data_IF_737840986361
#
_entry.id   IF_737840986361
#
_cell.length_a   1.000
_cell.length_b   1.000
_cell.length_c   1.000
_cell.angle_alpha   90.00
_cell.angle_beta   90.00
_cell.angle_gamma   90.00
#
_symmetry.space_group_name_H-M   'P 1'
#
loop_
_entity.id
_entity.type
_entity.pdbx_description
1 polymer ?
#
# COMPACT_ATOMS: atom_id res chain seq x y z
N UNK A 1 8.79 25.55 -3.31
CA UNK A 1 7.94 25.51 -3.92
C UNK A 1 7.62 24.82 -5.01
N UNK A 2 7.50 23.01 -4.65
CA UNK A 2 7.59 22.82 -6.02
C UNK A 2 6.14 21.30 -5.51
N UNK A 3 5.43 21.29 -5.29
CA UNK A 3 4.91 20.55 -5.92
C UNK A 3 4.17 20.46 -7.26
N UNK A 4 3.82 19.49 -7.93
CA UNK A 4 3.70 18.10 -7.27
C UNK A 4 4.86 17.77 -6.77
N UNK A 5 4.75 16.23 -5.67
CA UNK A 5 5.27 15.16 -5.35
C UNK A 5 5.23 14.30 -6.28
N UNK A 6 6.11 13.45 -6.73
CA UNK A 6 6.65 12.83 -7.55
C UNK A 6 6.99 11.48 -6.52
N UNK A 7 6.61 10.08 -6.51
CA UNK A 7 7.65 9.01 -6.36
C UNK A 7 7.67 7.95 -7.37
N UNK A 8 8.59 7.35 -8.07
CA UNK A 8 8.41 5.70 -8.33
C UNK A 8 8.58 4.47 -7.79
N UNK A 9 7.64 3.78 -7.59
CA UNK A 9 7.87 2.48 -7.19
C UNK A 9 7.93 1.42 -7.74
N UNK A 10 9.05 0.65 -7.64
CA UNK A 10 9.58 -0.78 -7.77
C UNK A 10 7.92 -1.49 -7.40
N UNK A 11 7.28 -1.93 -9.07
CA UNK A 11 6.00 -2.77 -8.89
C UNK A 11 6.62 -4.39 -8.15
N UNK A 12 7.57 -4.91 -8.12
CA UNK A 12 8.15 -6.17 -7.39
C UNK A 12 8.08 -5.78 -5.68
N UNK A 13 8.46 -4.50 -5.27
CA UNK A 13 8.55 -4.10 -3.80
C UNK A 13 7.01 -3.61 -3.32
N UNK A 14 6.45 -3.05 -3.94
CA UNK A 14 5.18 -2.24 -3.79
C UNK A 14 4.21 -2.73 -4.97
N UNK A 15 3.28 -3.44 -4.92
CA UNK A 15 2.27 -4.45 -5.62
C UNK A 15 1.32 -2.99 -5.86
N UNK A 16 0.81 -2.79 -6.43
CA UNK A 16 -0.49 -2.13 -7.14
C UNK A 16 -1.81 -1.43 -5.93
N UNK A 17 -1.95 -3.27 -5.43
CA UNK A 17 -3.42 -2.78 -4.49
C UNK A 17 -2.43 -2.03 -2.95
N UNK A 18 -1.24 -2.13 -2.86
CA UNK A 18 -0.84 -1.44 -1.73
C UNK A 18 -0.27 -0.05 -2.09
N UNK A 19 -0.08 0.63 -3.13
CA UNK A 19 -0.04 1.87 -3.91
C UNK A 19 -1.73 2.36 -4.12
N UNK A 20 -2.48 2.03 -4.40
CA UNK A 20 -3.86 1.90 -4.40
C UNK A 20 -4.43 2.09 -2.66
N UNK A 21 -4.26 1.30 -1.58
CA UNK A 21 -5.14 1.61 -0.57
C UNK A 21 -4.00 2.80 0.56
N UNK A 22 -2.62 2.93 0.00
CA UNK A 22 -1.64 3.86 0.57
C UNK A 22 -2.45 5.81 -0.11
N UNK A 23 -2.75 5.59 -1.30
CA UNK A 23 -3.39 6.49 -2.11
C UNK A 23 -4.82 6.79 -1.22
N UNK A 24 -5.81 5.73 -1.34
CA UNK A 24 -7.46 5.96 -0.63
C UNK A 24 -7.16 6.38 1.09
N UNK A 25 -5.79 5.78 1.53
CA UNK A 25 -5.95 6.43 2.78
C UNK A 25 -5.62 7.63 3.11
N UNK A 26 -5.11 8.12 1.71
CA UNK A 26 -4.35 9.80 2.56
C UNK A 26 -5.54 10.58 1.42
N UNK A 27 -6.59 10.12 0.87
CA UNK A 27 -7.19 10.92 0.33
C UNK A 27 -7.71 12.55 0.81
N UNK A 28 -7.68 12.63 2.73
CA UNK A 28 -8.17 13.29 2.83
C UNK A 28 -6.90 14.86 2.92
N UNK A 29 -5.42 14.31 2.52
CA UNK A 29 -4.53 14.95 3.05
C UNK A 29 -4.01 15.30 1.73
N UNK A 30 -3.85 14.70 1.08
CA UNK A 30 -3.16 14.49 -0.67
C UNK A 30 -3.94 13.96 -1.80
N UNK A 31 -4.28 14.56 -2.98
CA UNK A 31 -4.87 14.00 -4.26
C UNK A 31 -3.58 13.27 -4.59
N UNK A 32 -3.56 11.81 -4.94
CA UNK A 32 -2.80 10.99 -5.35
C UNK A 32 -2.97 10.79 -7.05
N UNK A 33 -2.74 11.16 -7.60
CA UNK A 33 -2.79 10.36 -9.23
C UNK A 33 -1.58 8.45 -9.17
N UNK A 34 -2.42 7.93 -9.17
CA UNK A 34 -1.50 6.66 -9.42
C UNK A 34 -1.15 6.46 -11.10
N UNK A 35 -0.27 6.31 -11.45
CA UNK A 35 -0.01 5.72 -13.35
C UNK A 35 0.76 4.38 -13.39
N UNK A 36 0.43 3.34 -13.91
CA UNK A 36 0.61 2.22 -14.19
C UNK A 36 1.80 1.95 -15.07
N UNK A 37 3.08 1.68 -15.12
CA UNK A 37 3.58 1.31 -15.94
C UNK A 37 4.03 -0.49 -15.95
N UNK A 38 4.96 -0.89 -17.09
CA UNK A 38 5.63 -2.17 -16.71
C UNK A 38 5.96 -2.41 -15.90
N UNK A 39 6.91 -2.35 -15.24
CA UNK A 39 7.94 -2.79 -14.08
C UNK A 39 7.28 -1.80 -12.98
N UNK A 40 6.61 -0.66 -12.98
CA UNK A 40 7.16 0.57 -12.14
C UNK A 40 5.47 1.12 -11.80
N UNK A 41 5.05 1.32 -10.51
CA UNK A 41 4.34 2.72 -10.52
C UNK A 41 5.18 4.14 -10.05
N UNK A 42 3.92 4.74 -10.79
CA UNK A 42 4.17 6.31 -10.65
C UNK A 42 2.81 6.70 -9.34
N UNK A 43 3.41 7.27 -8.69
CA UNK A 43 2.49 8.37 -7.59
C UNK A 43 2.69 9.68 -8.06
N UNK A 44 1.88 10.52 -8.43
CA UNK A 44 1.89 12.41 -8.45
C UNK A 44 0.89 12.98 -7.26
N UNK A 45 1.37 13.36 -6.20
CA UNK A 45 0.72 13.86 -5.40
C UNK A 45 0.46 15.42 -5.42
N UNK A 46 -0.66 16.24 -4.71
CA UNK A 46 -0.91 17.27 -4.98
C UNK A 46 -1.89 17.69 -3.46
N UNK A 47 -1.73 18.56 -2.57
CA UNK A 47 -2.04 19.12 -1.33
C UNK A 47 -3.93 18.56 -1.50
N UNK A 48 -4.84 18.01 -0.87
CA UNK A 48 -6.09 17.59 -1.32
C UNK A 48 -6.53 19.12 -1.48
N UNK A 49 -6.32 20.31 -0.53
CA UNK A 49 -6.84 21.84 -0.36
C UNK A 49 -5.67 22.71 -0.12
N UNK A 50 -6.40 23.64 -1.03
CA UNK A 50 -4.86 24.93 -1.06
C UNK A 50 -4.66 25.32 0.29
N UNK A 51 -5.45 25.54 1.06
CA UNK A 51 -4.93 25.98 2.56
C UNK A 51 -3.92 24.70 3.49
N UNK A 52 -3.76 23.78 2.71
CA UNK A 52 -3.15 22.76 3.76
C UNK A 52 -1.50 23.48 4.01
N UNK A 53 -1.01 23.56 5.12
CA UNK A 53 0.31 23.75 5.26
C UNK A 53 1.21 22.84 5.13
N UNK A 54 0.86 21.58 4.93
CA UNK A 54 1.87 20.94 4.62
C UNK A 54 3.61 20.78 3.35
N UNK A 55 3.98 20.89 3.83
CA UNK A 55 5.69 20.83 3.25
C UNK A 55 5.76 19.83 2.08
N UNK A 56 6.11 20.05 0.98
CA UNK A 56 6.74 18.84 -0.09
C UNK A 56 7.11 17.51 0.32
N UNK A 57 8.19 17.95 1.28
CA UNK A 57 9.19 16.72 2.01
C UNK A 57 8.06 16.42 2.50
N UNK A 58 7.18 16.67 3.66
CA UNK A 58 6.65 16.46 4.76
C UNK A 58 5.58 15.23 3.92
N UNK A 59 5.10 15.84 3.01
CA UNK A 59 3.71 14.52 2.31
C UNK A 59 4.65 13.62 2.04
N UNK A 60 5.88 13.54 0.98
CA UNK A 60 6.93 12.81 0.62
C UNK A 60 6.88 12.14 1.86
N UNK A 61 7.24 12.23 2.89
CA UNK A 61 7.66 11.22 4.15
C UNK A 61 6.55 10.57 4.71
N UNK A 62 4.96 11.20 4.28
CA UNK A 62 3.81 11.02 4.62
C UNK A 62 3.66 9.56 3.85
N UNK A 63 3.81 9.68 2.49
CA UNK A 63 3.55 8.94 1.20
C UNK A 63 4.27 7.36 1.94
N UNK A 64 5.60 8.05 1.95
CA UNK A 64 6.11 6.33 2.14
C UNK A 64 6.14 5.59 3.13
N UNK A 65 5.60 6.40 4.24
CA UNK A 65 5.31 5.47 5.76
C UNK A 65 4.04 4.83 5.42
N UNK A 66 2.62 5.47 4.65
CA UNK A 66 1.71 4.89 4.31
C UNK A 66 1.96 3.54 3.79
N UNK A 67 2.85 3.96 2.37
CA UNK A 67 3.37 2.80 1.38
C UNK A 67 3.77 1.62 2.06
N UNK A 68 4.65 1.65 3.24
CA UNK A 68 5.24 1.03 3.71
C UNK A 68 5.26 0.24 4.77
N UNK A 69 3.58 1.16 5.26
CA UNK A 69 3.00 0.26 6.51
C UNK A 69 2.09 -0.73 5.73
N UNK A 70 1.17 -0.35 4.40
CA UNK A 70 0.25 -1.31 3.58
C UNK A 70 1.15 -2.19 2.88
N UNK A 71 2.66 -2.33 2.81
CA UNK A 71 3.26 -3.18 1.62
C UNK A 71 4.00 -4.27 3.44
N UNK A 72 4.19 -3.89 4.13
CA UNK A 72 4.25 -4.93 5.33
C UNK A 72 2.99 -5.46 5.95
N UNK A 73 2.25 -4.90 5.94
CA UNK A 73 0.47 -5.42 6.06
C UNK A 73 0.68 -6.78 5.29
N UNK A 74 0.55 -5.83 3.84
CA UNK A 74 0.17 -6.90 3.09
C UNK A 74 1.44 -8.36 2.88
N UNK A 75 2.56 -8.24 3.59
CA UNK A 75 3.97 -9.39 3.26
C UNK A 75 3.00 -10.16 4.46
N UNK A 76 2.77 -9.68 5.41
CA UNK A 76 2.26 -10.15 6.75
C UNK A 76 1.17 -11.28 6.59
N UNK A 77 0.29 -10.39 5.92
CA UNK A 77 -0.83 -11.68 5.38
C UNK A 77 -0.75 -12.63 4.41
N UNK A 78 0.26 -12.44 3.57
CA UNK A 78 0.33 -13.20 3.09
C UNK A 78 1.30 -14.41 3.42
N UNK A 79 2.14 -14.17 4.40
CA UNK A 79 2.76 -15.13 4.72
C UNK A 79 1.84 -15.92 6.02
N UNK A 80 1.20 -15.06 6.85
CA UNK A 80 0.25 -15.84 7.31
C UNK A 80 -1.06 -16.62 6.53
N UNK A 81 -1.17 -16.35 5.52
CA UNK A 81 -2.14 -17.31 4.87
C UNK A 81 -2.28 -18.41 4.74
N UNK A 82 -0.68 -19.23 5.06
CA UNK A 82 -0.65 -20.22 4.45
C UNK A 82 -0.60 -20.73 5.85
N UNK A 83 -0.17 -20.31 6.69
CA UNK A 83 -0.59 -20.94 8.31
C UNK A 83 -1.61 -21.40 8.67
N UNK A 84 -2.99 -20.14 8.15
CA UNK A 84 -4.26 -20.01 8.37
C UNK A 84 -4.21 -21.34 7.21
N UNK A 85 -4.38 -21.89 6.78
CA UNK A 85 -4.64 -22.98 5.44
C UNK A 85 -4.37 -24.06 6.14
N UNK A 86 -2.98 -24.35 6.77
CA UNK A 86 -2.06 -25.70 7.25
C UNK A 86 -2.93 -25.95 8.55
N UNK A 87 -3.52 -24.82 9.19
CA UNK A 87 -4.31 -25.43 10.40
C UNK A 87 -5.62 -25.35 10.07
N UNK A 88 -6.40 -24.76 9.20
CA UNK A 88 -7.44 -25.27 9.34
C UNK A 88 -7.23 -26.91 8.23
N UNK A 89 -6.76 -27.43 7.67
CA UNK A 89 -6.78 -28.74 7.24
C UNK A 89 -6.17 -29.85 8.40
N UNK A 90 -5.23 -29.16 9.36
CA UNK A 90 -5.06 -30.09 10.36
C UNK A 90 -6.15 -29.94 11.17
N UNK A 91 -7.05 -29.12 11.31
CA UNK A 91 -8.20 -29.21 12.12
C UNK A 91 -9.38 -30.06 11.54
N UNK A 92 -9.50 -29.66 10.07
CA UNK A 92 -10.29 -30.61 9.13
C UNK A 92 -9.81 -32.28 9.80
N UNK A 93 -8.91 -32.85 9.43
CA UNK A 93 -7.94 -34.00 9.58
C UNK A 93 -8.41 -34.50 11.22
N UNK A 94 -7.70 -33.79 11.49
CA UNK A 94 -8.18 -33.88 13.27
C UNK A 94 -10.12 -34.77 13.41
N UNK A 95 -10.91 -33.63 13.15
CA UNK A 95 -12.14 -34.02 13.01
C UNK A 95 -12.79 -34.62 12.49
N UNK A 96 -11.92 -35.76 11.49
CA UNK A 96 -12.37 -36.87 10.50
C UNK A 96 -12.94 -36.19 9.25
N UNK A 97 -13.16 -35.04 8.95
CA UNK A 97 -13.86 -34.54 7.97
C UNK A 97 -12.47 -34.32 7.09
N UNK A 98 -13.57 -35.48 6.14
CA UNK A 98 -11.93 -35.43 4.56
C UNK A 98 -12.91 -33.96 4.03
N UNK A 99 -12.02 -33.48 3.20
CA UNK A 99 -12.13 -32.61 2.54
C UNK A 99 -12.63 -33.09 0.58
#
# INVERSE_FOLDING_TARGET
MTWPVTLKLDSAAYPLSVAQRAAYSLADTVTIQVGIEANQISLTAHPAEVRLTLSPERAHSLILQHLNDFALRDHINRETAGLREALVRAAFVGCGISQ
#
